data_IF_710532583200
#
_entry.id   IF_710532583200
#
_cell.length_a   1.000
_cell.length_b   1.000
_cell.length_c   1.000
_cell.angle_alpha   90.00
_cell.angle_beta   90.00
_cell.angle_gamma   90.00
#
_symmetry.space_group_name_H-M   'P 1'
#
loop_
_entity.id
_entity.type
_entity.pdbx_description
1 polymer ?
#
# COMPACT_ATOMS: atom_id res chain seq x y z
N UNK A 1 18.49 62.52 -15.02
CA UNK A 1 17.60 63.91 -15.99
C UNK A 1 16.80 63.12 -17.22
N UNK A 2 15.35 63.23 -17.23
CA UNK A 2 14.86 63.23 -18.84
C UNK A 2 15.42 62.72 -20.47
N UNK A 3 15.18 61.46 -20.56
CA UNK A 3 13.66 61.54 -21.14
C UNK A 3 13.66 61.67 -22.69
N UNK A 4 12.93 61.09 -23.40
CA UNK A 4 12.15 61.17 -24.83
C UNK A 4 12.68 60.59 -26.18
N UNK A 5 12.10 59.41 -26.67
CA UNK A 5 11.31 59.05 -27.32
C UNK A 5 11.26 59.20 -28.99
N UNK A 6 10.97 58.02 -29.68
CA UNK A 6 9.51 57.78 -30.84
C UNK A 6 10.31 56.67 -31.31
N UNK A 7 9.64 55.33 -31.53
CA UNK A 7 8.01 55.36 -31.75
C UNK A 7 7.85 54.06 -31.46
N UNK A 8 6.21 53.14 -31.05
CA UNK A 8 5.17 53.16 -31.22
C UNK A 8 4.76 53.03 -32.52
N UNK A 9 3.85 51.90 -32.96
CA UNK A 9 2.92 51.13 -32.52
C UNK A 9 2.78 49.82 -33.01
N UNK A 10 1.95 48.87 -31.79
CA UNK A 10 1.58 47.94 -32.21
C UNK A 10 1.88 46.49 -31.66
N UNK A 11 1.45 46.36 -30.36
CA UNK A 11 0.89 44.89 -29.60
C UNK A 11 -0.57 45.11 -29.92
N UNK A 12 -0.95 43.77 -29.84
CA UNK A 12 -1.17 42.90 -28.10
C UNK A 12 -0.30 41.63 -28.08
N UNK A 13 -0.14 41.23 -27.16
CA UNK A 13 0.41 40.01 -26.53
C UNK A 13 -1.40 39.21 -26.39
N UNK A 14 -1.16 38.11 -26.96
CA UNK A 14 -2.08 36.99 -26.10
C UNK A 14 -1.89 35.51 -26.58
N UNK A 15 -1.23 34.58 -25.02
CA UNK A 15 -1.74 33.25 -24.82
C UNK A 15 -2.27 32.75 -25.99
N UNK A 16 -1.08 30.75 -26.13
CA UNK A 16 -1.79 30.28 -27.37
C UNK A 16 -3.20 29.40 -26.22
N UNK A 17 -4.02 29.78 -27.16
CA UNK A 17 -5.66 29.53 -26.90
C UNK A 17 -5.30 27.77 -27.21
N UNK A 18 -5.81 26.66 -25.99
CA UNK A 18 -5.79 25.70 -26.68
C UNK A 18 -7.46 25.25 -27.62
N UNK A 19 -7.41 24.27 -28.54
CA UNK A 19 -8.53 24.26 -29.29
C UNK A 19 -8.29 25.38 -30.47
N UNK A 20 -7.54 24.90 -31.91
CA UNK A 20 -8.31 25.12 -32.86
C UNK A 20 -7.54 23.98 -33.80
N UNK A 21 -7.27 22.51 -34.08
CA UNK A 21 -6.75 21.59 -34.80
C UNK A 21 -8.10 21.99 -36.13
N UNK A 22 -6.93 22.33 -37.38
CA UNK A 22 -7.97 21.90 -38.87
C UNK A 22 -8.31 20.81 -38.95
N UNK A 23 -9.27 20.22 -39.09
CA UNK A 23 -9.97 18.72 -39.48
C UNK A 23 -9.59 18.33 -40.86
N UNK A 24 -8.53 17.45 -41.36
CA UNK A 24 -8.31 17.08 -42.56
C UNK A 24 -10.13 16.18 -42.58
N UNK A 25 -10.16 16.01 -43.96
CA UNK A 25 -11.57 16.01 -44.32
C UNK A 25 -10.79 14.30 -45.18
N UNK A 26 -11.46 13.12 -44.22
CA UNK A 26 -10.33 11.94 -45.39
C UNK A 26 -12.04 11.58 -45.40
N UNK A 27 -11.48 10.65 -46.95
CA UNK A 27 -12.65 10.31 -47.06
C UNK A 27 -12.60 8.90 -46.91
N UNK A 28 -14.07 7.94 -46.69
CA UNK A 28 -14.23 6.44 -46.28
C UNK A 28 -13.46 5.55 -47.27
N UNK A 29 -12.82 5.09 -46.70
CA UNK A 29 -12.60 3.67 -46.82
C UNK A 29 -11.43 3.06 -46.36
N UNK A 30 -11.54 2.84 -45.40
CA UNK A 30 -10.76 1.92 -44.73
C UNK A 30 -10.81 0.58 -44.77
N UNK A 31 -10.23 -0.62 -44.62
CA UNK A 31 -10.45 -1.82 -44.41
C UNK A 31 -10.74 -2.39 -43.06
N UNK A 32 -11.82 -3.43 -42.47
CA UNK A 32 -11.37 -3.11 -41.43
C UNK A 32 -10.40 -4.26 -40.53
N UNK A 33 -9.19 -3.78 -40.51
CA UNK A 33 -8.48 -4.41 -39.33
C UNK A 33 -8.90 -5.45 -38.20
N UNK A 34 -8.79 -6.32 -38.46
CA UNK A 34 -8.98 -7.68 -37.27
C UNK A 34 -9.49 -7.15 -36.08
N UNK A 35 -11.13 -7.48 -35.97
CA UNK A 35 -11.57 -7.44 -34.39
C UNK A 35 -10.94 -8.68 -33.16
N UNK A 36 -10.45 -8.52 -32.21
CA UNK A 36 -10.03 -8.98 -31.59
C UNK A 36 -10.74 -10.67 -31.71
N UNK A 37 -9.91 -11.51 -32.52
CA UNK A 37 -10.66 -13.26 -32.18
C UNK A 37 -10.67 -13.94 -31.10
N UNK A 38 -11.37 -13.03 -30.03
CA UNK A 38 -11.65 -13.95 -28.66
C UNK A 38 -11.78 -15.48 -29.15
N UNK A 39 -11.22 -16.31 -28.82
CA UNK A 39 -11.47 -17.43 -29.29
C UNK A 39 -12.87 -17.89 -29.20
N UNK A 40 -13.83 -18.49 -29.03
CA UNK A 40 -15.39 -18.66 -28.72
C UNK A 40 -14.83 -20.10 -28.62
N UNK A 41 -14.20 -20.62 -27.58
CA UNK A 41 -14.66 -21.32 -26.45
C UNK A 41 -15.66 -21.38 -26.03
N UNK A 42 -17.18 -22.09 -26.96
CA UNK A 42 -17.92 -22.46 -26.21
C UNK A 42 -19.08 -22.94 -27.01
N UNK A 43 -18.72 -23.28 -28.37
CA UNK A 43 -19.09 -23.59 -29.63
C UNK A 43 -19.08 -25.61 -29.48
N UNK A 44 -18.47 -26.50 -28.97
CA UNK A 44 -18.72 -27.45 -28.62
C UNK A 44 -20.18 -27.55 -27.67
N UNK A 45 -20.99 -26.83 -27.39
CA UNK A 45 -22.36 -27.16 -26.34
C UNK A 45 -23.82 -27.39 -27.23
N UNK A 46 -23.34 -28.24 -28.30
CA UNK A 46 -24.23 -28.29 -28.91
C UNK A 46 -24.96 -29.78 -28.85
N UNK A 47 -24.26 -30.67 -28.23
CA UNK A 47 -24.69 -31.87 -27.49
C UNK A 47 -25.21 -32.02 -25.72
N UNK A 48 -24.32 -30.91 -24.98
CA UNK A 48 -24.13 -30.92 -24.02
C UNK A 48 -25.34 -30.00 -23.13
N UNK A 49 -25.35 -28.87 -23.66
CA UNK A 49 -26.83 -27.61 -23.87
C UNK A 49 -28.07 -28.34 -23.99
N UNK A 50 -28.35 -29.83 -25.40
CA UNK A 50 -29.37 -30.15 -25.21
C UNK A 50 -30.03 -30.76 -23.90
N UNK A 51 -29.08 -31.87 -23.90
CA UNK A 51 -29.34 -32.45 -22.54
C UNK A 51 -29.71 -31.93 -20.99
N UNK A 52 -28.75 -30.44 -20.88
CA UNK A 52 -29.50 -29.41 -19.96
C UNK A 52 -31.24 -29.42 -20.08
N UNK A 53 -31.69 -28.78 -21.49
CA UNK A 53 -33.13 -28.75 -21.69
C UNK A 53 -33.79 -30.02 -21.39
N UNK A 54 -33.58 -30.96 -21.62
CA UNK A 54 -34.93 -31.89 -21.21
C UNK A 54 -34.51 -32.81 -19.96
N UNK A 55 -33.76 -32.06 -18.96
CA UNK A 55 -33.78 -31.93 -17.95
C UNK A 55 -34.19 -30.94 -17.15
N UNK A 56 -34.35 -29.74 -17.86
CA UNK A 56 -35.26 -28.38 -17.02
C UNK A 56 -36.39 -29.03 -17.31
N UNK A 57 -37.02 -29.80 -18.35
CA UNK A 57 -38.64 -30.26 -18.23
C UNK A 57 -39.17 -31.22 -17.72
N UNK A 58 -37.78 -32.19 -17.10
CA UNK A 58 -37.98 -33.20 -16.28
C UNK A 58 -38.01 -32.83 -14.66
N UNK A 59 -37.17 -32.17 -14.04
CA UNK A 59 -37.01 -30.81 -13.01
C UNK A 59 -36.31 -29.77 -12.86
N UNK A 60 -36.99 -28.83 -12.86
CA UNK A 60 -36.23 -27.50 -13.05
C UNK A 60 -35.98 -27.49 -12.22
N UNK A 61 -35.50 -27.72 -10.87
CA UNK A 61 -34.75 -27.50 -9.10
C UNK A 61 -33.68 -28.58 -9.75
N UNK A 62 -33.83 -29.01 -10.42
CA UNK A 62 -32.09 -30.08 -10.60
C UNK A 62 -31.39 -29.39 -11.55
N UNK A 63 -32.47 -28.77 -13.33
CA UNK A 63 -31.21 -27.74 -13.74
C UNK A 63 -30.87 -26.87 -13.38
N UNK A 64 -31.04 -25.89 -12.25
CA UNK A 64 -31.13 -24.43 -11.62
C UNK A 64 -29.35 -24.88 -11.03
N UNK A 65 -29.36 -26.05 -10.48
CA UNK A 65 -28.67 -26.75 -9.29
C UNK A 65 -27.68 -27.19 -10.33
N UNK A 66 -27.77 -27.59 -11.19
CA UNK A 66 -26.85 -27.86 -12.32
C UNK A 66 -26.03 -26.98 -12.75
N UNK A 67 -26.53 -25.96 -13.21
CA UNK A 67 -26.71 -24.87 -13.94
C UNK A 67 -25.34 -23.75 -13.04
N UNK A 68 -26.06 -24.00 -11.66
CA UNK A 68 -25.13 -23.06 -10.77
C UNK A 68 -23.58 -23.92 -10.42
N UNK A 69 -24.15 -25.02 -10.48
CA UNK A 69 -22.36 -26.17 -10.18
C UNK A 69 -21.61 -25.74 -11.26
N UNK A 70 -21.97 -25.48 -12.47
CA UNK A 70 -20.68 -25.72 -13.90
C UNK A 70 -20.34 -24.70 -13.81
N UNK A 71 -21.07 -23.37 -13.29
CA UNK A 71 -20.85 -21.76 -13.12
C UNK A 71 -19.90 -21.73 -12.17
N UNK A 72 -19.55 -22.50 -10.77
CA UNK A 72 -18.71 -22.52 -10.29
C UNK A 72 -17.63 -23.09 -10.20
N UNK A 73 -17.98 -24.40 -10.76
CA UNK A 73 -16.59 -25.08 -11.77
C UNK A 73 -15.74 -24.60 -12.83
N UNK A 74 -16.51 -23.98 -13.56
CA UNK A 74 -15.78 -23.16 -14.69
C UNK A 74 -15.06 -22.00 -14.19
N UNK A 75 -15.93 -21.38 -13.57
CA UNK A 75 -15.21 -19.98 -12.48
C UNK A 75 -14.14 -20.67 -11.96
N UNK A 76 -13.88 -21.40 -11.05
CA UNK A 76 -13.18 -22.27 -10.01
C UNK A 76 -11.75 -22.76 -10.85
N UNK A 77 -12.11 -23.28 -12.25
CA UNK A 77 -10.81 -23.45 -12.97
C UNK A 77 -10.01 -22.48 -14.24
N UNK A 78 -10.88 -21.73 -14.58
CA UNK A 78 -10.39 -20.12 -14.56
C UNK A 78 -9.68 -19.68 -13.94
N UNK A 79 -9.79 -19.47 -12.49
CA UNK A 79 -8.97 -18.82 -11.46
C UNK A 79 -8.00 -19.65 -11.01
N UNK A 80 -7.63 -20.57 -11.34
CA UNK A 80 -6.76 -21.59 -11.41
C UNK A 80 -5.80 -21.39 -12.31
N UNK A 81 -5.90 -21.72 -13.48
CA UNK A 81 -5.60 -21.24 -14.64
C UNK A 81 -4.72 -19.38 -14.53
N UNK A 82 -5.45 -18.96 -14.07
CA UNK A 82 -5.20 -17.54 -13.78
C UNK A 82 -4.00 -17.23 -12.73
N UNK A 83 -4.48 -18.49 -11.37
CA UNK A 83 -3.08 -18.13 -10.46
C UNK A 83 -1.67 -18.94 -11.65
N UNK A 84 -1.95 -20.26 -12.10
CA UNK A 84 -0.94 -20.85 -12.93
C UNK A 84 0.56 -19.70 -13.75
N UNK A 85 -0.51 -18.69 -13.87
CA UNK A 85 0.19 -17.55 -14.91
C UNK A 85 0.31 -16.48 -14.09
N UNK A 86 0.04 -16.25 -12.85
CA UNK A 86 0.29 -14.86 -12.33
C UNK A 86 1.66 -14.89 -12.63
N UNK A 87 1.90 -13.31 -12.80
CA UNK A 87 3.52 -12.78 -12.90
C UNK A 87 3.88 -12.55 -10.79
N UNK A 88 4.06 -13.82 -10.45
CA UNK A 88 5.26 -13.83 -9.27
C UNK A 88 6.16 -13.20 -8.88
N UNK A 89 6.94 -12.22 -9.80
CA UNK A 89 8.15 -11.33 -9.79
C UNK A 89 7.64 -9.95 -9.01
N UNK A 90 6.38 -9.72 -10.41
CA UNK A 90 6.11 -8.39 -9.75
C UNK A 90 5.15 -8.00 -8.18
N UNK A 91 4.89 -9.64 -8.58
CA UNK A 91 3.92 -9.39 -7.16
C UNK A 91 4.84 -9.59 -5.64
N UNK A 92 5.78 -10.14 -5.59
CA UNK A 92 7.54 -10.39 -4.91
C UNK A 92 7.88 -9.02 -4.83
N UNK A 93 8.10 -8.25 -5.82
CA UNK A 93 8.94 -7.26 -6.13
C UNK A 93 7.74 -5.64 -5.30
N UNK A 94 6.44 -5.87 -5.73
CA UNK A 94 5.54 -4.92 -5.37
C UNK A 94 5.91 -4.65 -3.74
N UNK A 95 5.69 -6.45 -2.71
CA UNK A 95 5.13 -6.77 -1.53
C UNK A 95 6.65 -6.05 -0.80
N UNK A 96 7.71 -6.46 -1.38
CA UNK A 96 9.38 -6.44 -0.82
C UNK A 96 9.02 -4.56 -0.87
N UNK A 97 8.40 -3.56 -1.84
CA UNK A 97 8.39 -2.00 -1.74
C UNK A 97 7.30 -1.69 -1.09
N UNK A 98 6.44 -2.06 -0.59
CA UNK A 98 5.51 -1.97 0.50
C UNK A 98 6.40 -2.28 2.45
N UNK A 99 6.91 -3.71 2.25
CA UNK A 99 7.47 -3.94 3.57
C UNK A 99 9.11 -2.85 4.06
N UNK A 100 9.57 -2.48 2.94
CA UNK A 100 10.67 -1.49 3.12
C UNK A 100 10.00 -0.38 3.35
N UNK A 101 8.81 0.30 2.77
CA UNK A 101 8.43 1.63 2.93
C UNK A 101 7.89 1.89 4.13
N UNK A 102 7.34 0.64 4.49
CA UNK A 102 6.48 0.58 6.19
C UNK A 102 7.62 0.90 7.21
N UNK A 103 8.94 0.18 7.03
CA UNK A 103 9.58 -0.13 7.92
C UNK A 103 10.40 0.97 7.58
N UNK A 104 10.47 1.68 6.90
CA UNK A 104 11.03 2.89 6.59
C UNK A 104 10.26 4.14 7.40
N UNK A 105 8.86 4.15 7.09
CA UNK A 105 7.89 5.09 7.82
C UNK A 105 8.21 4.88 9.40
N UNK A 106 8.48 3.60 9.74
CA UNK A 106 8.46 3.10 11.39
C UNK A 106 9.75 3.74 12.26
N UNK A 107 10.88 3.65 10.94
CA UNK A 107 12.03 4.24 11.65
C UNK A 107 12.33 5.86 11.61
N UNK A 108 11.71 6.64 10.74
CA UNK A 108 10.93 7.85 11.16
C UNK A 108 10.32 8.03 12.00
N UNK A 109 9.41 7.68 12.37
CA UNK A 109 8.64 7.75 13.79
C UNK A 109 9.39 7.16 14.73
N UNK A 110 10.17 6.15 15.06
CA UNK A 110 11.06 6.59 16.17
C UNK A 110 12.15 7.59 16.07
N UNK A 111 12.76 7.91 15.08
CA UNK A 111 13.42 9.30 15.40
C UNK A 111 12.62 10.26 15.69
N UNK A 112 11.97 10.68 15.02
CA UNK A 112 10.79 11.57 15.35
C UNK A 112 10.51 11.53 17.56
N UNK A 113 10.09 10.64 17.62
CA UNK A 113 10.10 10.29 19.17
C UNK A 113 11.20 10.72 20.01
N UNK A 114 12.41 9.60 19.37
CA UNK A 114 13.34 10.49 20.22
C UNK A 114 13.80 11.61 19.91
N UNK A 115 13.46 12.31 18.78
CA UNK A 115 13.26 14.41 19.01
C UNK A 115 13.05 14.93 20.17
N UNK A 116 11.58 14.35 19.83
CA UNK A 116 11.05 15.09 21.30
C UNK A 116 11.22 14.97 22.96
N UNK A 117 11.35 13.59 22.58
CA UNK A 117 12.09 13.01 24.14
C UNK A 117 13.73 13.85 24.21
N UNK A 118 14.33 13.97 23.75
CA UNK A 118 15.16 15.27 23.79
C UNK A 118 14.90 16.75 23.96
N UNK A 119 14.26 17.21 23.44
CA UNK A 119 13.65 18.15 23.48
C UNK A 119 13.07 18.84 25.25
N UNK A 120 11.91 17.55 24.93
CA UNK A 120 11.61 17.34 26.36
C UNK A 120 12.48 17.62 28.14
N UNK A 121 13.86 16.78 27.63
CA UNK A 121 14.72 16.81 28.42
C UNK A 121 14.91 18.00 28.77
N UNK A 122 15.42 18.92 27.49
CA UNK A 122 15.97 19.96 28.10
C UNK A 122 15.30 21.25 28.47
N UNK A 123 13.94 20.63 28.11
CA UNK A 123 13.07 21.85 28.81
C UNK A 123 12.77 21.47 30.51
N UNK A 124 12.99 20.15 30.31
CA UNK A 124 13.02 19.54 32.20
C UNK A 124 14.12 20.84 32.75
N UNK A 125 15.32 20.15 32.00
CA UNK A 125 16.75 20.81 32.51
C UNK A 125 16.92 22.36 32.96
N UNK A 126 15.97 23.29 31.89
CA UNK A 126 15.76 24.31 32.02
C UNK A 126 14.86 24.63 33.17
N UNK A 127 13.93 23.58 33.42
CA UNK A 127 13.10 24.15 34.36
C UNK A 127 13.61 23.65 36.18
N UNK A 128 14.87 22.58 35.82
CA UNK A 128 15.73 22.70 37.30
C UNK A 128 16.74 24.02 37.66
N UNK A 129 17.08 24.49 36.23
CA UNK A 129 17.61 25.88 36.23
C UNK A 129 16.95 26.84 36.86
N UNK A 130 15.94 27.09 36.17
CA UNK A 130 14.85 28.41 37.00
C UNK A 130 14.70 27.79 38.45
N UNK A 131 14.31 26.75 38.94
CA UNK A 131 13.65 26.27 40.19
C UNK A 131 15.29 26.98 41.44
N UNK A 132 16.25 26.63 40.87
CA UNK A 132 17.50 27.09 41.41
C UNK A 132 17.66 28.15 41.54
N UNK A 133 17.67 29.11 40.63
CA UNK A 133 17.35 30.20 40.06
C UNK A 133 16.83 30.95 42.12
N UNK A 134 14.91 30.41 41.45
CA UNK A 134 14.20 31.21 42.58
C UNK A 134 14.96 30.62 44.24
N UNK A 135 15.11 29.78 44.53
CA UNK A 135 15.70 29.77 45.66
C UNK A 135 17.12 30.72 46.14
N UNK A 136 18.07 30.96 45.23
CA UNK A 136 18.82 31.59 45.18
C UNK A 136 18.34 32.86 45.33
N UNK A 137 17.14 32.85 45.22
CA UNK A 137 16.39 34.79 45.47
C UNK A 137 15.54 34.84 46.76
N UNK A 138 15.30 33.42 47.01
CA UNK A 138 14.87 33.30 48.66
C UNK A 138 13.21 33.18 48.50
N UNK A 139 12.64 33.39 46.74
CA UNK A 139 11.42 33.15 46.47
C UNK A 139 10.93 31.62 47.07
N UNK A 140 11.33 30.42 47.16
CA UNK A 140 11.27 29.38 47.77
C UNK A 140 11.93 29.16 48.50
N UNK A 141 11.08 27.77 49.73
CA UNK A 141 11.68 27.12 50.59
C UNK A 141 12.79 25.76 50.50
N UNK A 142 14.02 25.75 50.69
CA UNK A 142 14.84 24.70 50.46
C UNK A 142 14.36 23.33 50.47
N UNK A 143 13.48 23.05 51.65
CA UNK A 143 12.51 21.65 51.21
C UNK A 143 11.48 21.52 49.95
N UNK A 144 10.67 22.74 49.38
CA UNK A 144 10.18 23.09 48.45
C UNK A 144 10.83 22.53 47.25
N UNK A 145 12.23 23.19 47.57
CA UNK A 145 12.95 23.13 46.11
C UNK A 145 13.81 21.55 45.67
N UNK A 146 13.89 21.07 46.80
CA UNK A 146 14.61 19.78 46.75
C UNK A 146 13.54 18.54 46.41
N UNK A 147 12.57 18.89 47.21
CA UNK A 147 11.10 17.95 46.40
C UNK A 147 11.13 18.16 45.04
N UNK A 148 10.85 19.46 44.47
CA UNK A 148 10.77 19.70 42.99
C UNK A 148 11.69 18.84 42.47
N UNK A 149 13.42 19.65 42.69
CA UNK A 149 14.33 19.19 42.18
C UNK A 149 14.37 17.30 42.03
N UNK A 150 13.96 16.86 42.97
CA UNK A 150 13.87 15.20 42.97
C UNK A 150 12.57 15.13 41.96
N UNK A 151 11.66 15.58 41.73
CA UNK A 151 10.72 14.79 40.70
C UNK A 151 10.90 15.51 39.18
N UNK A 152 11.68 16.41 39.05
CA UNK A 152 12.18 17.02 37.67
C UNK A 152 14.01 15.96 37.44
N UNK A 153 14.17 15.62 38.53
CA UNK A 153 15.43 14.55 38.36
C UNK A 153 15.15 13.40 37.98
N UNK A 154 14.02 12.92 38.63
CA UNK A 154 13.71 11.59 37.91
C UNK A 154 12.76 11.15 36.70
N UNK A 155 11.94 12.59 36.70
CA UNK A 155 11.73 12.68 35.12
C UNK A 155 12.63 12.52 33.89
N UNK A 156 13.78 13.66 34.17
CA UNK A 156 14.60 13.95 32.94
C UNK A 156 15.07 11.88 32.99
N UNK A 157 15.30 11.28 34.29
CA UNK A 157 16.14 10.20 34.12
C UNK A 157 15.29 9.38 33.73
N UNK A 158 14.01 9.20 33.69
CA UNK A 158 12.54 8.29 32.82
C UNK A 158 12.92 8.64 31.55
N UNK A 159 13.13 10.02 31.10
CA UNK A 159 12.73 10.72 29.52
C UNK A 159 14.50 10.35 29.26
N UNK A 160 15.31 9.83 29.71
CA UNK A 160 16.99 9.59 29.28
C UNK A 160 16.72 7.89 29.32
N UNK A 161 16.28 7.19 29.56
CA UNK A 161 15.92 5.87 29.71
C UNK A 161 14.68 5.47 28.77
N UNK A 162 13.85 5.80 28.67
CA UNK A 162 13.33 5.39 26.86
C UNK A 162 13.72 6.12 25.85
N UNK A 163 14.84 7.44 26.01
CA UNK A 163 15.40 7.34 24.53
C UNK A 163 17.04 6.32 24.36
N UNK A 164 17.00 5.76 24.95
CA UNK A 164 17.67 4.54 24.96
C UNK A 164 17.34 3.36 24.63
N UNK A 165 16.27 3.15 25.55
CA UNK A 165 15.46 2.04 24.52
C UNK A 165 14.74 2.22 23.59
N UNK A 166 14.07 3.28 23.28
CA UNK A 166 13.91 3.45 21.71
C UNK A 166 15.15 3.55 20.76
N UNK A 167 16.54 3.34 21.25
CA UNK A 167 17.63 3.21 20.22
C UNK A 167 17.83 1.52 20.04
N UNK A 168 17.80 1.17 21.32
CA UNK A 168 17.84 -0.25 21.46
C UNK A 168 17.18 -1.16 20.77
N UNK A 169 16.02 -0.31 20.53
CA UNK A 169 14.69 -1.39 19.42
C UNK A 169 14.63 -0.65 18.13
N UNK A 170 15.56 0.55 17.95
CA UNK A 170 16.19 0.75 16.52
C UNK A 170 17.41 -0.23 16.18
N UNK A 171 18.21 -0.80 16.95
CA UNK A 171 19.43 -1.41 16.75
C UNK A 171 18.68 -3.16 16.40
N UNK A 172 17.61 -3.28 16.94
CA UNK A 172 17.39 -4.36 17.30
C UNK A 172 16.58 -5.17 15.88
N UNK A 173 15.58 -3.29 15.42
CA UNK A 173 15.10 -3.83 13.80
C UNK A 173 16.16 -3.74 13.29
N UNK A 174 16.94 -2.48 12.82
CA UNK A 174 18.33 -2.74 12.16
C UNK A 174 19.12 -4.01 11.62
N UNK A 175 19.06 -4.98 12.98
CA UNK A 175 19.90 -6.02 13.13
C UNK A 175 18.98 -7.25 11.89
N UNK A 176 17.84 -7.30 11.95
CA UNK A 176 16.94 -7.78 10.57
C UNK A 176 17.59 -7.48 9.14
N UNK A 177 18.50 -8.01 8.98
CA UNK A 177 19.43 -7.48 7.38
C UNK A 177 18.49 -7.61 6.73
N UNK A 178 17.99 -6.49 5.40
CA UNK A 178 17.43 -6.61 4.13
C UNK A 178 17.09 -7.51 3.29
N UNK A 179 18.42 -8.59 3.59
CA UNK A 179 18.39 -9.69 2.92
C UNK A 179 17.35 -11.11 3.33
N UNK A 180 17.54 -10.75 4.77
CA UNK A 180 16.80 -11.97 5.88
C UNK A 180 14.81 -10.58 5.77
N UNK A 181 14.75 -9.63 5.29
CA UNK A 181 13.38 -9.39 5.32
C UNK A 181 13.04 -9.75 3.60
N UNK A 182 13.71 -9.31 2.60
CA UNK A 182 13.60 -9.76 1.58
C UNK A 182 12.70 -11.69 1.34
N UNK A 183 14.01 -12.05 1.89
CA UNK A 183 13.82 -13.76 1.77
C UNK A 183 12.37 -14.05 2.51
N UNK A 184 11.88 -13.53 3.88
CA UNK A 184 10.78 -13.68 4.31
C UNK A 184 9.61 -13.11 3.82
N UNK A 185 9.73 -12.25 2.71
CA UNK A 185 8.58 -11.67 2.21
C UNK A 185 8.26 -12.44 0.87
N UNK A 186 9.17 -13.26 0.21
CA UNK A 186 9.37 -13.71 -0.87
C UNK A 186 8.77 -15.26 -0.54
N UNK A 187 9.15 -15.55 0.57
CA UNK A 187 8.53 -17.04 1.23
C UNK A 187 6.87 -17.00 1.76
N UNK A 188 6.71 -15.96 1.99
CA UNK A 188 5.16 -15.55 2.57
C UNK A 188 4.61 -15.62 1.11
N UNK A 189 5.06 -14.79 0.13
CA UNK A 189 3.45 -14.87 -0.78
C UNK A 189 4.23 -15.50 -2.08
N UNK A 190 4.78 -16.18 -1.62
CA UNK A 190 4.92 -18.28 -2.34
C UNK A 190 3.97 -18.87 -1.39
N UNK A 191 4.30 -18.95 -0.36
CA UNK A 191 3.56 -19.92 0.36
C UNK A 191 1.88 -19.51 0.24
N UNK A 192 1.39 -18.26 0.46
CA UNK A 192 0.10 -17.65 0.04
C UNK A 192 -0.25 -18.48 -1.37
N UNK A 193 0.58 -18.00 -2.64
CA UNK A 193 0.22 -18.15 -3.67
C UNK A 193 0.12 -19.66 -3.88
N UNK A 194 0.58 -20.89 -2.91
CA UNK A 194 0.48 -21.85 -3.17
C UNK A 194 -0.45 -22.71 -2.72
N UNK A 195 -0.48 -22.17 -1.46
CA UNK A 195 -2.05 -22.55 -0.93
C UNK A 195 -3.27 -21.71 -1.47
N UNK A 196 -3.16 -20.90 -2.20
CA UNK A 196 -4.59 -20.55 -2.87
C UNK A 196 -4.51 -21.28 -4.13
N UNK A 197 -3.53 -22.10 -4.82
CA UNK A 197 -3.74 -23.23 -5.75
C UNK A 197 -4.21 -24.52 -5.25
N UNK A 198 -3.86 -24.68 -4.11
CA UNK A 198 -4.03 -26.16 -3.34
C UNK A 198 -4.98 -25.97 -3.13
N UNK A 199 -6.00 -25.14 -2.91
CA UNK A 199 -7.25 -24.90 -2.23
C UNK A 199 -7.65 -25.07 -3.14
N UNK A 200 -7.81 -24.24 -4.42
CA UNK A 200 -8.83 -23.93 -5.98
C UNK A 200 -8.47 -25.19 -6.04
N UNK A 201 -7.25 -26.29 -6.37
CA UNK A 201 -7.45 -27.79 -7.01
C UNK A 201 -8.15 -28.87 -6.13
N UNK A 202 -8.25 -28.75 -4.51
CA UNK A 202 -8.98 -29.12 -3.74
C UNK A 202 -10.57 -29.41 -4.20
N UNK A 203 -10.82 -27.91 -4.31
CA UNK A 203 -12.11 -27.28 -4.33
C UNK A 203 -12.38 -28.36 -5.43
N UNK A 204 -11.90 -27.79 -6.83
CA UNK A 204 -12.16 -28.83 -8.19
C UNK A 204 -12.29 -30.25 -8.10
N UNK A 205 -11.33 -30.98 -7.20
CA UNK A 205 -11.32 -32.17 -6.81
C UNK A 205 -12.85 -32.49 -6.29
N UNK A 206 -13.33 -31.90 -5.09
CA UNK A 206 -14.41 -32.45 -4.59
C UNK A 206 -15.57 -32.31 -5.62
N UNK A 207 -15.48 -31.82 -6.69
CA UNK A 207 -16.81 -32.00 -8.06
C UNK A 207 -16.79 -32.87 -8.67
N UNK A 208 -15.27 -33.88 -8.48
CA UNK A 208 -15.12 -35.06 -9.18
C UNK A 208 -15.17 -35.93 -8.25
N UNK A 209 -15.64 -36.11 -7.39
CA UNK A 209 -15.81 -37.21 -6.30
C UNK A 209 -17.18 -37.26 -6.17
N UNK A 210 -18.34 -36.23 -6.90
CA UNK A 210 -20.06 -36.36 -7.00
C UNK A 210 -20.22 -37.17 -8.31
#
# INVERSE_FOLDING_TARGET
>A
MFGTSTGVFGAPSSTPAFGASSSPALGSSMPSFGAPSTPAFGSSSSSFGKGLKALAEVNPLYAKRFDETIYRYSGAARYLEELQHTDLESKIQGAIGDAVLKEAITAKVRASDISEKKARIWSLQKQRRRARAKLNAEEITQEEFNLEDAALASEVQAEKEAVEVLKQEASAATAVSDAELHKRVREEVLAKHEKSISNTKAYLMSFSLL
#
